data_IF_362324386214
#
_entry.id   IF_362324386214
#
_cell.length_a   1.000
_cell.length_b   1.000
_cell.length_c   1.000
_cell.angle_alpha   90.00
_cell.angle_beta   90.00
_cell.angle_gamma   90.00
#
_symmetry.space_group_name_H-M   'P 1'
#
loop_
_entity.id
_entity.type
_entity.pdbx_description
1 polymer ?
#
# COMPACT_ATOMS: atom_id res chain seq x y z
N UNK A 1 23.46 15.52 -7.02
CA UNK A 1 23.86 14.60 -8.18
C UNK A 1 22.59 13.79 -8.26
N UNK A 2 22.48 13.85 -10.12
CA UNK A 2 21.54 13.24 -10.38
C UNK A 2 21.40 11.45 -9.99
N UNK A 3 20.41 11.15 -9.77
CA UNK A 3 20.24 9.37 -9.67
C UNK A 3 20.48 8.62 -10.68
N UNK A 4 21.27 8.71 -10.74
CA UNK A 4 21.53 7.34 -12.07
C UNK A 4 20.96 6.13 -12.31
N UNK A 5 19.76 5.87 -13.40
CA UNK A 5 19.06 4.95 -12.93
C UNK A 5 19.33 3.18 -13.46
N UNK A 6 20.81 3.48 -13.88
CA UNK A 6 21.69 2.10 -13.66
C UNK A 6 21.69 1.33 -12.52
N UNK A 7 21.24 2.03 -11.15
CA UNK A 7 21.47 1.51 -9.97
C UNK A 7 20.26 0.69 -9.33
N UNK A 8 18.97 0.96 -10.07
CA UNK A 8 17.73 0.93 -10.06
C UNK A 8 17.80 -0.71 -9.34
N UNK A 9 17.53 -1.16 -8.23
CA UNK A 9 16.85 -2.75 -7.77
C UNK A 9 15.95 -3.24 -8.52
N UNK A 10 16.73 -4.41 -9.03
CA UNK A 10 15.50 -5.34 -9.95
C UNK A 10 14.17 -5.34 -9.69
N UNK A 11 13.85 -5.01 -8.02
CA UNK A 11 12.52 -5.03 -7.78
C UNK A 11 11.56 -3.61 -8.24
N UNK A 12 12.21 -2.66 -8.56
CA UNK A 12 11.83 -1.40 -8.59
C UNK A 12 11.35 -1.11 -10.19
N UNK A 13 10.54 -0.73 -10.38
CA UNK A 13 9.68 -0.28 -11.62
C UNK A 13 9.38 1.22 -11.18
N UNK A 14 10.62 1.71 -11.55
CA UNK A 14 10.88 3.23 -11.81
C UNK A 14 9.22 4.31 -12.55
N UNK A 15 9.08 5.16 -12.04
CA UNK A 15 8.51 6.45 -12.48
C UNK A 15 9.65 7.52 -13.24
N UNK A 16 8.96 8.00 -14.38
CA UNK A 16 9.27 8.69 -15.10
C UNK A 16 9.88 10.15 -14.32
N UNK A 17 9.35 10.61 -13.56
CA UNK A 17 9.30 12.04 -12.68
C UNK A 17 9.16 11.85 -11.08
N UNK A 18 10.13 12.62 -10.78
CA UNK A 18 10.36 12.63 -8.97
C UNK A 18 9.78 14.04 -8.22
N UNK A 19 9.36 13.72 -7.51
CA UNK A 19 9.13 14.96 -6.63
C UNK A 19 7.76 15.50 -6.21
N UNK A 20 6.97 16.46 -6.60
CA UNK A 20 5.62 16.60 -6.06
C UNK A 20 4.66 15.73 -6.37
N UNK A 21 3.35 15.09 -6.83
CA UNK A 21 2.57 15.05 -6.88
C UNK A 21 3.13 13.07 -7.22
N UNK A 22 4.58 12.92 -7.04
CA UNK A 22 4.93 11.59 -7.34
C UNK A 22 4.83 10.65 -6.40
N UNK A 23 4.49 9.32 -6.31
CA UNK A 23 4.32 8.43 -5.74
C UNK A 23 5.02 7.42 -5.38
N UNK A 24 5.48 6.51 -4.35
CA UNK A 24 5.77 5.16 -4.66
C UNK A 24 4.86 4.24 -3.93
N UNK A 25 4.93 3.31 -4.56
CA UNK A 25 3.98 1.86 -4.14
C UNK A 25 4.80 0.59 -3.62
N UNK A 26 4.60 0.70 -2.42
CA UNK A 26 5.69 -0.54 -1.78
C UNK A 26 4.33 -1.76 -1.55
N UNK A 27 4.48 -2.95 -2.59
CA UNK A 27 3.74 -3.79 -2.67
C UNK A 27 3.85 -4.94 -2.54
N UNK A 28 2.72 -5.78 -1.68
CA UNK A 28 2.97 -7.25 -1.50
C UNK A 28 3.61 -8.04 -2.62
N UNK A 29 4.20 -8.78 -2.62
CA UNK A 29 4.83 -9.64 -3.47
C UNK A 29 5.05 -9.31 -5.10
N UNK A 30 5.86 -9.85 -6.06
CA UNK A 30 6.18 -9.52 -7.07
C UNK A 30 5.30 -9.37 -7.94
N UNK A 31 4.35 -10.51 -7.97
CA UNK A 31 2.44 -10.32 -8.86
C UNK A 31 2.15 -9.59 -8.74
N UNK A 32 1.83 -9.28 -7.39
CA UNK A 32 1.29 -7.93 -7.15
C UNK A 32 1.59 -6.63 -7.92
N UNK A 33 2.96 -6.77 -7.14
CA UNK A 33 3.86 -5.41 -7.88
C UNK A 33 3.40 -5.33 -9.25
N UNK A 34 3.62 -6.48 -10.13
CA UNK A 34 3.67 -6.62 -11.26
C UNK A 34 2.28 -5.72 -12.06
N UNK A 35 1.35 -6.60 -11.41
CA UNK A 35 0.15 -6.28 -11.69
C UNK A 35 -0.74 -4.42 -11.30
N UNK A 36 0.23 -3.97 -10.19
CA UNK A 36 0.47 -2.75 -10.19
C UNK A 36 1.25 -2.01 -11.43
N UNK A 37 2.01 -2.17 -11.12
CA UNK A 37 3.03 -1.57 -12.73
C UNK A 37 2.36 -1.83 -14.27
N UNK A 38 1.83 -2.60 -13.91
CA UNK A 38 0.66 -2.53 -15.75
C UNK A 38 -0.05 -1.46 -15.34
N UNK A 39 -0.46 -0.81 -14.60
CA UNK A 39 -1.91 -0.25 -14.49
C UNK A 39 -1.25 1.36 -14.01
N UNK A 40 -0.59 1.54 -13.52
CA UNK A 40 0.23 2.49 -13.21
C UNK A 40 0.38 3.87 -13.96
N UNK A 41 0.28 5.21 -13.28
CA UNK A 41 0.84 5.93 -14.63
C UNK A 41 1.72 6.18 -14.15
N UNK A 42 3.04 5.74 -15.12
CA UNK A 42 4.50 5.39 -15.26
C UNK A 42 4.90 6.81 -14.99
N UNK A 43 4.59 7.78 -15.12
CA UNK A 43 4.83 8.99 -15.17
C UNK A 43 5.39 9.71 -14.00
N UNK A 44 4.01 9.66 -13.10
CA UNK A 44 4.41 9.50 -11.08
C UNK A 44 4.79 8.61 -10.72
N UNK A 45 3.84 7.39 -10.75
CA UNK A 45 4.21 6.38 -9.72
C UNK A 45 5.18 5.65 -10.43
N UNK A 46 5.73 5.17 -8.97
CA UNK A 46 6.76 3.97 -9.00
C UNK A 46 6.05 2.74 -8.07
N UNK A 47 6.61 1.58 -8.53
CA UNK A 47 6.51 0.41 -7.78
C UNK A 47 7.42 -0.27 -7.17
N UNK A 48 7.43 -0.51 -5.87
CA UNK A 48 8.27 -1.49 -5.13
C UNK A 48 8.06 -2.51 -4.72
N UNK A 49 8.19 -4.40 -5.00
CA UNK A 49 8.37 -5.32 -4.62
C UNK A 49 8.83 -5.49 -3.20
N UNK A 50 7.80 -5.49 -2.11
CA UNK A 50 8.53 -6.67 -0.60
C UNK A 50 8.38 -8.25 -1.00
N UNK A 51 9.07 -9.02 -0.72
CA UNK A 51 8.66 -10.36 -0.75
C UNK A 51 8.86 -10.73 1.31
N UNK A 52 7.72 -11.54 1.14
CA UNK A 52 8.06 -11.79 2.94
C UNK A 52 8.25 -11.42 3.87
N UNK A 53 8.01 -11.68 5.03
CA UNK A 53 7.80 -11.09 6.32
C UNK A 53 8.82 -10.24 6.66
N UNK A 54 8.98 -8.77 6.59
CA UNK A 54 9.97 -8.15 7.17
C UNK A 54 10.37 -8.18 8.02
N UNK A 55 12.09 -8.18 8.62
CA UNK A 55 12.48 -8.03 9.22
C UNK A 55 11.88 -7.34 10.46
N UNK A 56 11.39 -7.08 11.87
CA UNK A 56 10.87 -6.56 12.54
C UNK A 56 12.04 -5.23 13.03
N UNK A 57 12.65 -4.63 12.15
CA UNK A 57 13.68 -3.54 12.66
C UNK A 57 13.48 -2.54 13.43
N UNK A 58 12.12 -2.74 14.51
CA UNK A 58 12.04 -1.85 15.54
C UNK A 58 12.59 -2.79 16.72
N UNK A 59 12.79 -3.67 16.59
CA UNK A 59 13.50 -4.60 17.80
C UNK A 59 15.19 -5.57 17.26
N UNK A 60 15.19 -4.92 15.84
CA UNK A 60 17.07 -6.11 15.53
C UNK A 60 17.54 -4.40 15.68
N UNK A 61 18.81 -4.98 15.69
CA UNK A 61 19.77 -4.09 15.56
C UNK A 61 20.28 -3.56 14.66
N UNK A 62 20.78 -2.23 14.49
CA UNK A 62 20.64 -1.14 12.87
C UNK A 62 21.31 -1.76 12.51
N UNK A 63 22.50 -2.62 12.37
CA UNK A 63 23.68 -3.76 11.68
C UNK A 63 22.35 -4.63 11.02
N UNK A 64 22.01 -5.31 11.71
CA UNK A 64 20.76 -6.02 10.75
C UNK A 64 19.70 -5.76 10.35
N UNK A 65 19.49 -4.61 10.66
CA UNK A 65 18.32 -3.74 9.54
C UNK A 65 18.78 -3.29 8.12
N UNK A 66 19.84 -2.74 8.78
CA UNK A 66 21.08 -2.21 7.07
C UNK A 66 21.18 -3.69 6.51
N UNK A 67 21.50 -4.45 7.00
CA UNK A 67 22.01 -5.70 5.78
C UNK A 67 20.47 -6.32 5.51
N UNK A 68 19.29 -6.10 5.79
CA UNK A 68 18.09 -6.99 5.42
C UNK A 68 17.54 -6.42 4.11
N UNK A 69 17.67 -7.29 3.10
CA UNK A 69 17.50 -6.83 1.58
C UNK A 69 16.42 -5.33 1.36
N UNK A 70 15.23 -5.59 2.02
CA UNK A 70 14.28 -4.54 1.68
C UNK A 70 14.57 -3.40 2.28
N UNK A 71 15.18 -3.07 3.06
CA UNK A 71 15.52 -1.78 3.64
C UNK A 71 16.58 -1.28 2.65
N UNK A 72 17.50 -1.42 2.52
CA UNK A 72 18.49 -0.77 1.23
C UNK A 72 17.58 -0.58 0.42
N UNK A 73 16.91 -1.27 -0.46
CA UNK A 73 15.67 -1.04 -1.53
C UNK A 73 15.01 -0.35 -1.41
N UNK A 74 14.08 -0.27 -0.38
CA UNK A 74 13.47 1.08 0.02
C UNK A 74 14.21 2.34 0.13
N UNK A 75 15.26 2.16 0.78
CA UNK A 75 15.94 3.76 0.86
C UNK A 75 16.51 3.97 -0.17
N UNK A 76 17.02 2.89 -1.38
CA UNK A 76 17.58 3.82 -2.59
C UNK A 76 16.37 3.79 -3.37
N UNK A 77 15.18 3.46 -3.44
CA UNK A 77 13.55 3.72 -4.17
C UNK A 77 13.51 5.30 -3.65
N UNK A 78 13.33 5.41 -2.44
CA UNK A 78 13.82 6.79 -1.92
C UNK A 78 14.37 8.00 -1.88
N UNK A 79 15.62 7.83 -2.45
CA UNK A 79 16.86 8.44 -2.27
C UNK A 79 17.48 8.67 -1.03
N UNK A 80 17.45 8.02 -0.41
CA UNK A 80 18.14 7.80 1.37
C UNK A 80 19.42 7.60 0.56
N UNK A 81 20.43 8.11 1.42
CA UNK A 81 22.05 7.39 1.46
C UNK A 81 22.20 6.21 2.57
N UNK A 82 21.31 5.84 3.19
CA UNK A 82 21.19 4.60 4.15
C UNK A 82 19.87 4.34 4.65
N UNK A 83 19.94 2.78 5.23
CA UNK A 83 17.99 2.53 5.28
C UNK A 83 18.16 2.73 7.04
N UNK A 84 19.47 3.38 7.54
CA UNK A 84 19.34 3.67 8.80
C UNK A 84 19.56 4.78 9.63
N UNK A 85 20.40 5.66 8.51
CA UNK A 85 20.64 7.29 9.09
C UNK A 85 20.06 7.81 8.01
N UNK A 86 18.78 8.37 8.43
CA UNK A 86 18.01 9.22 7.52
C UNK A 86 17.85 10.66 7.72
N UNK A 87 18.73 11.86 7.28
CA UNK A 87 18.16 13.28 7.88
C UNK A 87 17.00 13.84 6.94
N UNK A 88 16.90 14.92 7.72
CA UNK A 88 15.88 15.92 7.30
C UNK A 88 15.88 16.40 5.90
N UNK A 89 17.35 16.60 5.48
CA UNK A 89 17.66 17.01 3.69
C UNK A 89 17.12 15.54 3.00
N UNK A 90 17.40 14.24 3.33
CA UNK A 90 16.77 13.05 2.73
C UNK A 90 15.20 13.21 2.94
N UNK A 91 14.75 13.61 3.46
CA UNK A 91 13.03 13.32 3.52
C UNK A 91 13.17 14.87 2.79
N UNK A 92 13.44 16.31 2.88
CA UNK A 92 13.42 17.15 2.04
C UNK A 92 13.26 17.10 0.59
N UNK A 93 14.20 16.17 0.18
CA UNK A 93 14.49 16.41 -1.08
C UNK A 93 14.36 14.92 -1.87
N UNK A 94 13.27 14.30 -1.28
CA UNK A 94 12.42 12.59 -1.24
C UNK A 94 12.04 12.80 -2.61
N UNK A 95 12.11 11.16 -3.08
CA UNK A 95 11.91 10.80 -4.83
C UNK A 95 10.28 11.09 -5.11
N UNK A 96 9.81 10.82 -3.64
CA UNK A 96 8.51 10.51 -3.94
C UNK A 96 7.80 11.53 -2.82
N UNK A 97 6.57 11.97 -3.14
CA UNK A 97 5.77 13.13 -2.16
C UNK A 97 5.53 12.50 -1.32
N UNK A 98 4.90 11.28 -1.66
CA UNK A 98 3.93 9.22 -1.25
C UNK A 98 4.21 8.67 -0.92
N UNK A 99 4.68 7.69 -0.37
CA UNK A 99 4.91 6.31 -0.10
C UNK A 99 4.10 5.92 0.71
N UNK A 100 2.95 5.06 -0.57
CA UNK A 100 1.90 4.15 -0.30
C UNK A 100 2.32 3.22 -0.15
N UNK A 101 1.73 2.11 0.68
CA UNK A 101 1.80 0.72 0.97
C UNK A 101 0.27 -0.47 0.78
N UNK A 102 0.40 -0.52 -0.31
CA UNK A 102 -0.77 -1.30 -0.48
C UNK A 102 -0.33 -3.19 -0.52
N UNK A 103 -1.12 -3.54 0.14
CA UNK A 103 -0.87 -5.11 1.58
C UNK A 103 -2.13 -5.58 1.12
N UNK A 104 -2.04 -7.34 0.92
CA UNK A 104 -3.29 -7.97 0.80
C UNK A 104 -3.95 -7.36 2.11
N UNK A 105 -5.07 -7.59 1.83
CA UNK A 105 -6.18 -7.25 3.08
C UNK A 105 -6.39 -8.72 3.92
N UNK A 106 -5.31 -9.05 4.29
CA UNK A 106 -5.24 -10.18 5.26
C UNK A 106 -4.79 -9.95 6.52
N UNK A 107 -4.59 -11.32 7.47
CA UNK A 107 -3.50 -11.31 8.45
C UNK A 107 -1.60 -11.27 7.99
N UNK A 108 -1.76 -11.72 7.19
CA UNK A 108 -0.01 -11.23 6.88
C UNK A 108 0.21 -10.08 6.67
N UNK A 109 -0.61 -9.24 5.29
CA UNK A 109 -0.67 -7.90 4.49
C UNK A 109 -0.43 -7.19 6.12
N UNK A 110 -1.86 -7.44 7.06
CA UNK A 110 -1.85 -6.35 8.37
C UNK A 110 -0.09 -6.26 8.89
N UNK A 111 0.56 -7.75 9.29
CA UNK A 111 1.47 -8.01 9.66
C UNK A 111 2.47 -7.10 8.84
N UNK A 112 3.06 -7.14 7.84
CA UNK A 112 3.76 -6.64 6.81
C UNK A 112 3.62 -5.15 7.14
N UNK A 113 2.49 -4.76 7.06
CA UNK A 113 2.30 -3.12 7.04
C UNK A 113 2.89 -2.70 8.20
N UNK A 114 2.49 -3.64 9.63
CA UNK A 114 2.82 -3.28 10.65
C UNK A 114 4.21 -2.94 10.71
N UNK A 115 5.08 -3.92 10.35
CA UNK A 115 6.71 -4.10 10.42
C UNK A 115 7.44 -2.77 9.56
N UNK A 116 6.90 -2.57 8.31
CA UNK A 116 7.03 -1.60 7.70
C UNK A 116 7.20 -0.22 8.53
N UNK A 117 5.67 -0.10 9.07
CA UNK A 117 5.16 1.09 10.15
C UNK A 117 6.27 1.68 10.87
N UNK A 118 6.59 0.32 11.70
CA UNK A 118 7.33 0.43 12.98
C UNK A 118 9.03 0.72 12.48
N UNK A 119 9.77 0.29 11.43
CA UNK A 119 10.41 0.63 10.37
C UNK A 119 10.50 1.85 10.18
N UNK A 120 9.41 2.57 9.31
CA UNK A 120 9.85 4.21 9.24
C UNK A 120 9.52 5.06 10.72
N UNK A 121 8.80 4.34 11.23
CA UNK A 121 8.71 5.30 12.82
C UNK A 121 10.15 5.40 13.74
N UNK A 122 10.89 4.50 13.20
CA UNK A 122 12.53 3.98 13.91
C UNK A 122 13.10 5.08 13.22
N UNK A 123 12.79 4.80 11.45
CA UNK A 123 14.32 5.07 10.87
C UNK A 123 14.28 6.83 10.16
N UNK A 124 12.82 6.55 10.19
CA UNK A 124 12.31 7.86 9.32
C UNK A 124 10.85 8.17 9.97
N UNK A 125 10.84 9.07 11.07
CA UNK A 125 10.06 9.18 11.30
C UNK A 125 8.93 10.94 10.89
N UNK A 126 10.06 11.22 10.77
CA UNK A 126 9.49 12.40 9.71
C UNK A 126 8.63 12.53 8.54
N UNK A 127 9.18 11.46 8.07
CA UNK A 127 8.22 10.96 6.69
C UNK A 127 6.57 10.83 7.03
N UNK A 128 6.50 10.28 8.29
CA UNK A 128 5.07 10.04 9.14
C UNK A 128 4.33 11.12 9.36
N UNK A 129 5.93 11.89 10.35
CA UNK A 129 4.69 13.40 10.33
C UNK A 129 4.06 13.68 9.42
N UNK A 130 4.96 14.43 8.46
CA UNK A 130 4.85 14.99 7.44
C UNK A 130 2.96 14.24 6.42
N UNK A 131 2.84 13.92 7.22
CA UNK A 131 1.71 12.97 6.55
C UNK A 131 2.03 12.15 4.79
N UNK A 132 3.04 11.86 4.78
CA UNK A 132 3.50 11.17 3.37
C UNK A 132 3.67 10.12 3.11
N UNK A 133 3.50 9.49 4.15
CA UNK A 133 2.69 7.48 4.09
C UNK A 133 1.28 7.37 4.03
N UNK A 134 0.95 6.69 3.17
CA UNK A 134 -0.29 6.10 2.98
C UNK A 134 -0.75 4.93 2.89
N UNK A 135 -1.93 4.27 3.53
CA UNK A 135 -2.46 3.15 3.27
C UNK A 135 -3.40 3.02 2.65
N UNK A 136 -2.89 2.30 1.07
CA UNK A 136 -4.29 2.23 0.30
C UNK A 136 -5.07 0.87 0.43
N UNK A 137 -6.24 0.46 0.31
CA UNK A 137 -7.37 -0.39 0.95
C UNK A 137 -7.43 -0.91 -0.53
N UNK A 138 -7.15 -2.36 -0.82
CA UNK A 138 -8.09 -3.06 -1.79
C UNK A 138 -9.09 -3.29 -1.00
N UNK A 139 -10.32 -3.69 -1.85
CA UNK A 139 -11.71 -4.54 -1.70
C UNK A 139 -11.68 -5.77 -1.84
N UNK A 140 -12.41 -6.38 -0.69
CA UNK A 140 -12.25 -7.63 -0.31
C UNK A 140 -13.39 -8.51 -0.94
N UNK A 141 -14.26 -7.76 -1.60
CA UNK A 141 -15.52 -8.13 -2.51
C UNK A 141 -16.16 -7.12 -3.20
N UNK A 142 -16.98 -7.66 -4.35
CA UNK A 142 -17.35 -7.02 -5.03
C UNK A 142 -18.94 -7.88 -5.08
N UNK A 143 -19.89 -6.67 -4.81
CA UNK A 143 -20.95 -7.15 -4.86
C UNK A 143 -22.26 -6.61 -6.56
N UNK A 144 -22.57 -7.28 -7.23
CA UNK A 144 -23.23 -6.74 -8.31
C UNK A 144 -24.92 -7.45 -7.64
N UNK A 145 -25.55 -6.17 -8.15
CA UNK A 145 -26.83 -5.90 -7.98
C UNK A 145 -27.92 -5.52 -8.99
N UNK A 146 -28.59 -6.60 -9.32
CA UNK A 146 -29.35 -5.89 -10.42
C UNK A 146 -30.60 -5.18 -9.74
N UNK A 147 -31.29 -4.15 -9.95
CA UNK A 147 -32.53 -3.52 -9.50
C UNK A 147 -33.70 -4.28 -9.55
N UNK A 148 -34.29 -4.76 -9.33
CA UNK A 148 -35.25 -5.82 -9.41
C UNK A 148 -36.83 -5.02 -10.43
N UNK A 149 -36.81 -3.65 -10.21
CA UNK A 149 -37.56 -2.63 -11.29
C UNK A 149 -37.14 -2.18 -12.34
N UNK A 150 -35.76 -1.35 -12.22
CA UNK A 150 -35.12 -1.22 -13.40
C UNK A 150 -34.50 -2.02 -14.59
N UNK A 151 -34.34 -3.30 -13.83
CA UNK A 151 -33.06 -4.44 -14.03
C UNK A 151 -31.74 -3.73 -14.08
N UNK A 152 -31.35 -2.34 -13.86
CA UNK A 152 -29.92 -1.95 -14.14
C UNK A 152 -29.19 -2.57 -13.17
N UNK A 153 -27.86 -3.17 -13.38
CA UNK A 153 -26.90 -3.61 -12.80
C UNK A 153 -25.82 -2.73 -12.12
N UNK A 154 -25.84 -2.34 -10.81
CA UNK A 154 -24.90 -2.02 -9.86
C UNK A 154 -24.04 -2.82 -9.38
N UNK A 155 -22.52 -2.63 -9.12
CA UNK A 155 -21.28 -2.82 -8.71
C UNK A 155 -20.97 -2.17 -7.52
N UNK A 156 -20.92 -3.16 -6.58
CA UNK A 156 -20.56 -2.18 -4.84
C UNK A 156 -19.43 -3.13 -4.52
N UNK A 157 -18.54 -2.05 -4.27
CA UNK A 157 -17.14 -2.94 -3.49
C UNK A 157 -17.16 -2.56 -2.31
N UNK A 158 -16.92 -3.82 -1.30
CA UNK A 158 -16.79 -4.43 0.39
C UNK A 158 -15.27 -4.46 0.49
N UNK A 159 -14.73 -3.15 1.41
CA UNK A 159 -13.23 -3.62 2.14
C UNK A 159 -13.21 -3.86 3.60
N UNK A 160 -14.53 -4.56 4.13
CA UNK A 160 -14.58 -5.48 5.41
C UNK A 160 -15.68 -6.28 5.05
N UNK A 161 -15.45 -7.77 5.99
CA UNK A 161 -15.96 -8.59 5.87
C UNK A 161 -17.37 -7.94 6.43
N UNK A 162 -17.89 -7.17 7.33
CA UNK A 162 -19.11 -6.90 8.15
C UNK A 162 -19.86 -5.76 6.97
N UNK A 163 -19.10 -5.09 6.27
CA UNK A 163 -19.58 -4.19 4.91
C UNK A 163 -20.07 -4.88 3.99
N UNK A 164 -19.39 -6.15 3.62
CA UNK A 164 -19.84 -6.77 2.18
C UNK A 164 -21.41 -7.51 3.21
N UNK A 165 -21.22 -7.95 4.37
CA UNK A 165 -22.38 -8.52 5.29
C UNK A 165 -23.20 -7.19 5.17
N UNK A 166 -23.22 -5.80 5.41
CA UNK A 166 -24.65 -4.54 5.47
C UNK A 166 -24.70 -4.54 3.76
N UNK A 167 -24.25 -4.53 2.99
CA UNK A 167 -24.35 -4.54 1.44
C UNK A 167 -25.62 -5.86 0.95
N UNK A 168 -25.16 -7.01 1.39
CA UNK A 168 -25.86 -8.15 1.20
C UNK A 168 -27.41 -7.94 2.10
N UNK A 169 -27.71 -7.33 3.39
CA UNK A 169 -28.74 -7.19 4.28
C UNK A 169 -29.68 -5.94 3.62
N UNK A 170 -28.93 -4.94 2.86
CA UNK A 170 -29.27 -3.62 2.39
C UNK A 170 -30.33 -4.23 0.75
N UNK A 171 -29.26 -5.18 0.23
CA UNK A 171 -29.93 -5.34 -1.08
C UNK A 171 -31.31 -6.41 -1.34
N UNK A 172 -30.90 -7.36 -0.36
CA UNK A 172 -31.84 -8.67 0.28
C UNK A 172 -33.41 -7.37 0.70
N UNK A 173 -33.06 -6.62 1.62
CA UNK A 173 -34.24 -5.38 2.23
C UNK A 173 -34.93 -4.87 1.29
N UNK A 174 -34.52 -4.53 -0.06
CA UNK A 174 -34.93 -3.66 -1.40
C UNK A 174 -35.48 -4.86 -2.18
N UNK A 175 -35.15 -6.09 -1.85
CA UNK A 175 -35.56 -6.99 -2.01
C UNK A 175 -34.94 -7.80 -4.24
N UNK A 176 -33.85 -7.35 -3.81
CA UNK A 176 -33.57 -7.85 -5.01
C UNK A 176 -32.70 -8.86 -5.30
N UNK A 177 -33.10 -9.76 -5.69
CA UNK A 177 -33.11 -11.62 -5.59
C UNK A 177 -31.99 -11.64 -6.64
N UNK A 178 -31.57 -10.80 -7.85
CA UNK A 178 -30.40 -11.06 -8.35
C UNK A 178 -28.94 -11.03 -8.12
N UNK A 179 -28.15 -11.66 -6.86
CA UNK A 179 -27.01 -11.26 -6.51
C UNK A 179 -25.81 -11.79 -7.03
N UNK A 180 -24.71 -11.40 -7.55
CA UNK A 180 -23.72 -12.32 -7.20
C UNK A 180 -22.61 -11.25 -6.71
N UNK A 181 -21.81 -12.73 -5.56
CA UNK A 181 -21.08 -12.34 -5.30
C UNK A 181 -19.82 -12.39 -5.75
N UNK A 182 -18.18 -11.60 -5.69
CA UNK A 182 -17.03 -11.65 -6.43
C UNK A 182 -16.02 -11.97 -5.09
N UNK A 183 -15.41 -13.07 -4.47
CA UNK A 183 -14.20 -12.13 -3.44
C UNK A 183 -13.26 -12.36 -4.32
N UNK A 184 -12.17 -11.36 -3.52
CA UNK A 184 -10.99 -10.89 -4.01
C UNK A 184 -9.84 -11.88 -3.28
N UNK A 185 -8.99 -13.19 -3.66
CA UNK A 185 -8.02 -13.56 -2.70
C UNK A 185 -6.31 -12.92 -2.37
N UNK A 186 -6.86 -11.33 -2.72
CA UNK A 186 -5.69 -10.46 -3.24
C UNK A 186 -5.46 -9.98 -4.33
N UNK A 187 -4.43 -8.60 -3.78
CA UNK A 187 -3.99 -7.79 -4.81
C UNK A 187 -4.07 -8.69 -6.22
N UNK A 188 -3.69 -9.41 -6.42
CA UNK A 188 -3.37 -10.47 -7.64
C UNK A 188 -4.46 -11.47 -8.21
N UNK A 189 -5.76 -11.14 -7.72
CA UNK A 189 -6.77 -11.61 -7.87
C UNK A 189 -7.89 -10.66 -8.63
N UNK A 190 -7.69 -9.33 -8.48
CA UNK A 190 -8.14 -7.92 -8.98
C UNK A 190 -8.37 -7.69 -10.49
N UNK A 191 -8.94 -7.58 -11.21
CA UNK A 191 -9.09 -7.10 -12.95
C UNK A 191 -8.30 -5.88 -12.99
N UNK A 192 -7.78 -5.81 -13.90
CA UNK A 192 -6.81 -4.67 -13.92
C UNK A 192 -7.17 -3.28 -14.06
N UNK A 193 -8.79 -2.96 -14.33
CA UNK A 193 -9.58 -2.26 -14.39
C UNK A 193 -10.43 -2.05 -13.19
N UNK A 194 -10.61 -2.75 -11.91
CA UNK A 194 -10.84 -2.67 -10.80
C UNK A 194 -9.50 -2.26 -10.41
N UNK A 195 -8.28 -3.03 -10.32
CA UNK A 195 -7.50 -2.71 -9.25
C UNK A 195 -6.59 -1.32 -9.86
N UNK A 196 -6.79 -0.77 -10.88
CA UNK A 196 -6.46 0.99 -11.31
C UNK A 196 -7.49 1.44 -10.37
N UNK A 197 -8.97 1.34 -10.60
CA UNK A 197 -9.68 2.57 -9.81
C UNK A 197 -9.78 2.18 -8.69
N UNK A 198 -9.34 1.25 -7.92
CA UNK A 198 -9.52 1.08 -6.37
C UNK A 198 -8.30 1.08 -5.63
N UNK A 199 -7.10 1.40 -6.16
CA UNK A 199 -5.68 0.95 -5.73
C UNK A 199 -5.03 2.30 -6.26
N UNK A 200 -4.89 2.30 -7.37
CA UNK A 200 -3.94 2.50 -8.12
C UNK A 200 -4.08 4.21 -8.53
N UNK A 201 -5.46 4.62 -9.21
CA UNK A 201 -5.60 5.76 -9.50
C UNK A 201 -5.57 6.76 -8.01
N UNK A 202 -5.19 8.00 -8.11
CA UNK A 202 -5.50 9.13 -6.95
C UNK A 202 -6.51 9.75 -6.99
N UNK A 203 -7.36 9.31 -7.95
CA UNK A 203 -8.60 10.22 -8.02
C UNK A 203 -10.13 9.16 -7.34
N UNK A 204 -9.64 8.08 -7.43
CA UNK A 204 -10.37 6.95 -7.24
C UNK A 204 -10.47 5.99 -5.96
N UNK A 205 -9.03 5.55 -6.17
CA UNK A 205 -8.39 4.85 -4.28
C UNK A 205 -9.41 5.25 -3.21
N UNK A 206 -9.16 4.34 -2.79
CA UNK A 206 -9.60 4.59 -1.09
C UNK A 206 -8.13 4.55 -0.17
N UNK A 207 -7.44 5.47 0.14
CA UNK A 207 -6.15 5.60 0.36
C UNK A 207 -6.33 6.58 1.37
N UNK A 208 -5.38 6.80 2.51
CA UNK A 208 -5.93 7.21 4.00
C UNK A 208 -4.06 7.20 4.46
N UNK A 209 -3.85 8.88 5.28
CA UNK A 209 -2.40 9.09 5.25
C UNK A 209 -2.33 7.90 6.74
N UNK A 210 -0.85 7.84 6.84
CA UNK A 210 -1.16 7.17 8.69
C UNK A 210 -1.00 8.51 9.55
N UNK A 211 -2.04 7.89 10.22
CA UNK A 211 -2.44 9.00 11.65
C UNK A 211 -1.67 8.61 12.44
N UNK A 212 -0.94 9.62 13.56
CA UNK A 212 -0.43 9.36 14.90
C UNK A 212 -0.86 8.54 15.93
N UNK A 213 -2.36 8.39 15.59
CA UNK A 213 -2.90 7.43 16.26
C UNK A 213 -2.80 5.64 15.99
N UNK A 214 -3.10 5.39 14.83
CA UNK A 214 -2.84 4.54 14.13
C UNK A 214 -1.53 4.32 14.31
N UNK A 215 -0.03 4.71 14.43
CA UNK A 215 1.07 4.34 15.02
C UNK A 215 1.29 4.13 16.12
N UNK A 216 0.67 4.58 17.05
CA UNK A 216 0.55 4.61 18.01
C UNK A 216 0.27 2.50 18.73
N UNK A 217 -1.25 2.79 18.48
CA UNK A 217 -1.76 1.49 18.04
C UNK A 217 -0.89 0.37 17.66
N UNK A 218 -0.23 0.24 16.49
CA UNK A 218 1.07 -0.10 15.78
C UNK A 218 2.39 -1.00 16.78
N UNK A 219 2.51 0.26 17.32
CA UNK A 219 3.53 0.34 18.66
C UNK A 219 3.19 -0.01 19.62
N UNK A 220 1.90 -0.19 20.51
CA UNK A 220 1.62 -1.23 21.48
C UNK A 220 1.35 -2.65 20.85
N UNK A 221 0.95 -2.59 19.86
CA UNK A 221 0.48 -4.28 19.19
C UNK A 221 1.65 -5.07 18.73
N UNK A 222 2.37 -4.62 17.76
CA UNK A 222 3.61 -4.76 17.33
C UNK A 222 4.87 -4.60 17.74
N UNK A 223 5.02 -3.60 18.86
CA UNK A 223 6.63 -2.82 19.04
C UNK A 223 6.94 -3.88 20.25
N UNK A 224 6.43 -4.10 21.45
CA UNK A 224 6.64 -5.04 21.88
C UNK A 224 7.01 -4.21 23.46
N UNK A 225 7.95 -4.92 24.02
CA UNK A 225 8.37 -4.26 25.49
C UNK A 225 9.96 -3.98 24.74
N UNK A 226 10.52 -2.69 24.86
CA UNK A 226 12.05 -1.95 24.38
C UNK A 226 12.80 -2.72 25.43
#
# INVERSE_FOLDING_TARGET
MAYDRSQASAKLSDSQRHGAGCELFLVEGDSAAASVAAVRDARTQAVLACQGKPLNAWRARADRVAAYPLYPQLAEALGWSSPISIGIEQIATRRFERLCLLLDPDADGIHIGALLLLYLQRFAPALLAQGAVWMVRAPLAALRVADQNSGEVTEHLAYSPEQAQALRRHARARGDLRMADQVFRGLGSLPPALLRASCVDPATRRADAVTPAQMQAVIEVFGGAR
#
